data_IF_087095853218
#
_entry.id   IF_087095853218
#
_cell.length_a   1.000
_cell.length_b   1.000
_cell.length_c   1.000
_cell.angle_alpha   90.00
_cell.angle_beta   90.00
_cell.angle_gamma   90.00
#
_symmetry.space_group_name_H-M   'P 1'
#
loop_
_entity.id
_entity.type
_entity.pdbx_description
1 polymer ?
#
# COMPACT_ATOMS: atom_id res chain seq x y z
N UNK A 1 3.46 13.91 -61.20
CA UNK A 1 4.51 14.76 -60.07
C UNK A 1 3.64 15.28 -58.97
N UNK A 2 2.53 15.41 -59.13
CA UNK A 2 1.97 15.85 -57.87
C UNK A 2 1.01 14.80 -57.03
N UNK A 3 1.00 13.74 -57.51
CA UNK A 3 0.50 12.68 -56.41
C UNK A 3 1.03 12.21 -55.45
N UNK A 4 2.39 11.81 -55.41
CA UNK A 4 3.66 11.62 -54.21
C UNK A 4 3.44 12.68 -52.90
N UNK A 5 3.75 13.73 -53.44
CA UNK A 5 3.63 14.90 -52.36
C UNK A 5 2.42 14.80 -51.47
N UNK A 6 1.20 14.31 -51.69
CA UNK A 6 0.62 14.03 -51.32
C UNK A 6 0.30 13.68 -50.35
N UNK A 7 0.53 11.55 -51.24
CA UNK A 7 0.44 10.90 -49.86
C UNK A 7 1.90 11.15 -48.60
N UNK A 8 2.95 11.81 -49.38
CA UNK A 8 4.00 11.80 -48.21
C UNK A 8 3.46 13.08 -47.07
N UNK A 9 2.53 13.67 -47.45
CA UNK A 9 2.17 14.90 -46.42
C UNK A 9 1.33 13.96 -45.24
N UNK A 10 0.92 13.10 -45.63
CA UNK A 10 -0.57 12.46 -44.97
C UNK A 10 0.00 11.60 -44.55
N UNK A 11 0.86 10.98 -44.80
CA UNK A 11 1.76 10.11 -44.27
C UNK A 11 2.82 10.69 -42.62
N UNK A 12 3.07 12.21 -43.41
CA UNK A 12 3.89 12.52 -41.81
C UNK A 12 3.33 13.53 -41.02
N UNK A 13 1.66 13.43 -41.53
CA UNK A 13 0.61 14.34 -40.55
C UNK A 13 0.51 12.97 -39.58
N UNK A 14 0.11 11.67 -40.16
CA UNK A 14 -0.19 10.55 -38.90
C UNK A 14 0.74 10.41 -38.47
N UNK A 15 2.40 10.04 -38.72
CA UNK A 15 3.59 10.24 -37.87
C UNK A 15 3.63 11.19 -36.61
N UNK A 16 3.03 12.48 -36.72
CA UNK A 16 3.09 13.24 -35.57
C UNK A 16 1.82 13.21 -34.79
N UNK A 17 0.58 12.64 -35.58
CA UNK A 17 -0.34 12.33 -34.59
C UNK A 17 -0.34 10.83 -33.81
N UNK A 18 0.25 10.40 -34.35
CA UNK A 18 0.68 9.05 -33.64
C UNK A 18 1.69 9.51 -32.31
N UNK A 19 2.63 10.15 -32.64
CA UNK A 19 3.85 10.38 -31.90
C UNK A 19 3.46 11.81 -30.57
N UNK A 20 2.55 12.62 -30.82
CA UNK A 20 1.60 13.45 -30.34
C UNK A 20 0.92 12.98 -29.19
N UNK A 21 0.02 11.24 -29.39
CA UNK A 21 -0.56 10.83 -28.94
C UNK A 21 0.40 10.14 -27.38
N UNK A 22 1.27 9.62 -28.41
CA UNK A 22 2.27 8.74 -27.32
C UNK A 22 2.97 9.32 -25.97
N UNK A 23 3.41 11.01 -26.28
CA UNK A 23 3.67 11.43 -25.33
C UNK A 23 2.68 12.27 -24.12
N UNK A 24 1.34 11.88 -24.37
CA UNK A 24 0.07 12.19 -23.54
C UNK A 24 -0.11 10.56 -22.36
N UNK A 25 0.12 9.59 -22.85
CA UNK A 25 0.53 8.26 -21.52
C UNK A 25 1.40 8.60 -21.06
N UNK A 26 2.26 9.67 -21.16
CA UNK A 26 3.79 9.64 -20.20
C UNK A 26 3.03 9.93 -18.75
N UNK A 27 2.30 11.24 -18.97
CA UNK A 27 2.22 12.31 -17.90
C UNK A 27 1.22 12.06 -17.24
N UNK A 28 0.65 10.66 -16.96
CA UNK A 28 -0.88 10.87 -16.52
C UNK A 28 -0.73 9.69 -15.06
N UNK A 29 0.45 9.10 -14.88
CA UNK A 29 1.18 9.36 -13.62
C UNK A 29 1.45 9.64 -12.06
N UNK A 30 0.80 10.14 -11.21
CA UNK A 30 1.26 11.20 -10.60
C UNK A 30 1.99 10.82 -9.51
N UNK A 31 2.98 11.27 -8.84
CA UNK A 31 4.08 10.38 -8.23
C UNK A 31 3.16 10.40 -7.11
N UNK A 32 3.42 8.75 -6.39
CA UNK A 32 3.21 8.75 -5.28
C UNK A 32 3.38 9.51 -3.83
N UNK A 33 2.39 9.90 -3.14
CA UNK A 33 2.37 10.57 -2.01
C UNK A 33 3.81 9.76 -0.75
N UNK A 34 3.82 10.60 -0.22
CA UNK A 34 4.78 10.42 1.06
C UNK A 34 4.30 9.13 2.07
N UNK A 35 2.94 9.71 2.59
CA UNK A 35 2.83 8.08 3.00
C UNK A 35 2.22 6.98 1.92
N UNK A 36 2.08 7.27 0.62
CA UNK A 36 2.30 6.31 0.27
C UNK A 36 3.55 5.28 0.21
N UNK A 37 4.66 5.99 0.24
CA UNK A 37 5.79 5.61 -0.10
C UNK A 37 6.34 4.77 1.21
N UNK A 38 5.62 5.54 2.32
CA UNK A 38 6.02 4.96 3.71
C UNK A 38 5.16 3.39 3.77
N UNK A 39 4.00 3.38 3.38
CA UNK A 39 2.94 2.38 3.41
C UNK A 39 3.90 1.12 2.89
N UNK A 40 4.40 1.35 1.74
CA UNK A 40 5.31 0.34 0.74
C UNK A 40 6.89 0.16 1.46
N UNK A 41 7.02 1.01 2.31
CA UNK A 41 8.00 0.38 3.49
C UNK A 41 7.62 -0.79 4.58
N UNK A 42 6.10 0.01 4.71
CA UNK A 42 5.45 -1.48 6.09
C UNK A 42 5.09 -2.50 5.43
N UNK A 43 4.60 -2.58 4.29
CA UNK A 43 4.63 -3.70 3.34
C UNK A 43 5.84 -4.35 3.20
N UNK A 44 7.07 -4.16 2.92
CA UNK A 44 8.35 -4.51 3.07
C UNK A 44 8.57 -6.03 4.67
N UNK A 45 7.61 -5.48 5.60
CA UNK A 45 8.35 -6.46 6.39
C UNK A 45 7.05 -7.10 6.42
N UNK A 46 5.95 -7.33 6.05
CA UNK A 46 5.27 -8.45 5.47
C UNK A 46 6.24 -9.60 4.86
N UNK A 47 7.02 -8.87 3.54
CA UNK A 47 7.20 -9.91 2.66
C UNK A 47 9.07 -10.47 3.25
N UNK A 48 9.51 -9.70 4.16
CA UNK A 48 11.13 -9.74 4.51
C UNK A 48 10.80 -10.37 5.98
N UNK A 49 9.80 -10.29 7.03
CA UNK A 49 9.76 -10.59 8.45
C UNK A 49 9.27 -12.61 8.06
N UNK A 50 10.01 -13.12 8.42
CA UNK A 50 9.73 -15.28 8.61
C UNK A 50 8.29 -15.10 10.07
N UNK A 51 7.27 -14.87 9.55
CA UNK A 51 6.23 -15.70 10.55
C UNK A 51 6.19 -16.94 11.72
N UNK A 52 6.90 -17.17 12.44
CA UNK A 52 6.48 -18.92 12.74
C UNK A 52 4.93 -19.49 12.24
N UNK A 53 5.07 -20.47 12.39
CA UNK A 53 3.55 -21.63 11.73
C UNK A 53 2.67 -21.12 13.05
N UNK A 54 3.12 -21.54 14.12
CA UNK A 54 1.88 -21.08 15.19
C UNK A 54 1.21 -19.26 15.45
N UNK A 55 2.55 -18.60 14.78
CA UNK A 55 1.75 -17.61 14.44
C UNK A 55 0.21 -17.19 13.30
N UNK A 56 0.65 -17.83 12.49
CA UNK A 56 -0.12 -17.85 11.27
C UNK A 56 -1.58 -18.46 11.65
N UNK A 57 -2.51 -18.10 11.48
CA UNK A 57 -4.18 -18.91 11.64
C UNK A 57 -4.07 -19.76 10.31
N UNK A 58 -4.65 -20.90 10.52
CA UNK A 58 -5.03 -21.95 8.56
C UNK A 58 -5.55 -21.59 8.13
N UNK A 59 -6.20 -19.45 8.09
CA UNK A 59 -6.45 -19.19 6.52
C UNK A 59 -5.46 -18.61 6.37
N UNK A 60 -3.97 -18.12 6.38
CA UNK A 60 -3.13 -18.00 5.56
C UNK A 60 -3.20 -16.52 5.28
N UNK A 61 -3.97 -15.71 6.26
CA UNK A 61 -3.65 -14.53 6.31
C UNK A 61 -3.13 -13.71 7.23
N UNK A 62 -2.30 -12.17 7.21
CA UNK A 62 -1.28 -11.72 7.80
C UNK A 62 -2.19 -10.31 7.91
N UNK A 63 -2.75 -10.13 9.43
CA UNK A 63 -3.18 -9.21 10.01
C UNK A 63 -2.68 -7.60 10.48
N UNK A 64 -2.26 -6.39 9.46
CA UNK A 64 -1.70 -5.25 9.96
C UNK A 64 -2.66 -4.47 10.63
N UNK A 65 -2.97 -4.49 12.17
CA UNK A 65 -3.41 -3.55 12.51
C UNK A 65 -3.25 -2.12 12.53
N UNK A 66 -3.93 -1.30 12.41
CA UNK A 66 -3.53 0.21 12.42
C UNK A 66 -4.42 0.93 13.75
N UNK A 67 -3.66 2.27 14.47
CA UNK A 67 -4.49 3.12 15.31
C UNK A 67 -4.81 4.30 14.41
N UNK A 68 -5.83 4.54 14.74
CA UNK A 68 -6.53 6.07 14.96
C UNK A 68 -6.60 6.44 13.11
N UNK A 69 -7.46 6.89 12.31
CA UNK A 69 -7.79 7.38 11.37
C UNK A 69 -6.80 8.75 10.68
N UNK A 70 -6.25 8.55 9.76
CA UNK A 70 -5.39 9.66 9.49
C UNK A 70 -4.77 10.03 7.78
N UNK A 71 -4.06 10.09 7.24
CA UNK A 71 -3.67 10.28 6.09
C UNK A 71 -2.57 8.84 5.58
N UNK A 72 -1.48 8.72 6.70
CA UNK A 72 -0.75 7.48 6.90
C UNK A 72 -1.72 5.93 6.87
N UNK A 73 -2.61 5.85 7.97
CA UNK A 73 -3.52 4.83 7.92
C UNK A 73 -4.41 4.56 6.57
N UNK A 74 -4.68 5.67 6.29
CA UNK A 74 -5.60 5.44 4.34
C UNK A 74 -4.44 5.34 4.04
N UNK A 75 -3.08 5.22 3.51
CA UNK A 75 -2.13 4.77 2.35
C UNK A 75 -2.12 3.45 2.93
N UNK A 76 -2.03 3.21 4.14
CA UNK A 76 -1.83 1.42 4.66
C UNK A 76 -2.92 0.56 4.11
N UNK A 77 -4.48 1.32 4.41
CA UNK A 77 -5.68 0.53 4.24
C UNK A 77 -5.62 0.02 2.36
N UNK A 78 -5.03 0.50 1.78
CA UNK A 78 -4.41 -0.22 0.28
C UNK A 78 -3.83 -0.80 0.26
N UNK A 79 -2.88 -1.75 1.47
CA UNK A 79 -2.37 -2.69 1.07
C UNK A 79 -3.36 -3.56 1.58
N UNK A 80 -4.70 -3.85 1.83
CA UNK A 80 -5.64 -4.68 2.14
C UNK A 80 -5.88 -5.20 0.99
N UNK A 81 -5.84 -6.70 0.93
CA UNK A 81 -5.89 -7.86 0.44
C UNK A 81 -4.71 -8.42 -0.98
N UNK A 82 -3.55 -7.07 -0.29
CA UNK A 82 -2.17 -8.12 -0.63
C UNK A 82 -1.64 -9.05 -0.40
N UNK A 83 -0.45 -9.39 -1.11
CA UNK A 83 -0.08 -10.55 -0.52
C UNK A 83 1.26 -10.49 -0.73
N UNK A 84 2.28 -11.39 0.64
CA UNK A 84 3.19 -11.23 0.86
C UNK A 84 3.44 -13.09 1.26
N UNK A 85 4.49 -13.18 0.91
CA UNK A 85 5.40 -14.59 1.13
C UNK A 85 3.90 -15.48 0.86
N UNK A 86 3.18 -16.02 -0.01
CA UNK A 86 1.84 -16.68 0.10
C UNK A 86 0.70 -16.40 0.97
N UNK A 87 0.76 -15.25 1.81
CA UNK A 87 -0.28 -15.19 3.09
C UNK A 87 -0.93 -13.45 2.12
N UNK A 88 -2.44 -13.26 2.77
CA UNK A 88 -2.88 -12.70 2.40
C UNK A 88 -2.80 -11.40 3.83
N UNK A 89 -2.13 -9.87 2.88
CA UNK A 89 -2.38 -9.46 4.16
C UNK A 89 -3.70 -8.44 4.13
N UNK A 90 -4.29 -8.39 5.77
CA UNK A 90 -5.96 -7.67 6.07
C UNK A 90 -5.21 -6.71 6.89
N UNK A 91 -6.13 -4.95 6.61
CA UNK A 91 -5.72 -4.45 7.37
C UNK A 91 -6.76 -4.09 8.49
N UNK A 92 -6.66 -4.04 9.12
CA UNK A 92 -7.78 -3.78 10.69
C UNK A 92 -7.94 -2.63 11.13
N UNK A 93 -8.73 -1.53 11.60
CA UNK A 93 -8.55 -0.51 12.03
C UNK A 93 -8.67 -1.13 14.04
N UNK A 94 -8.04 -0.70 14.96
CA UNK A 94 -8.12 -0.65 15.71
C UNK A 94 -8.44 1.00 16.43
N UNK A 95 -9.54 1.46 17.66
CA UNK A 95 -9.87 2.83 17.82
C UNK A 95 -9.13 2.92 18.91
N UNK A 96 -8.82 1.78 20.02
CA UNK A 96 -8.41 1.99 20.96
C UNK A 96 -7.37 0.70 21.66
N UNK A 97 -6.64 1.05 22.42
CA UNK A 97 -5.31 -0.19 22.89
C UNK A 97 -6.03 -1.34 23.76
N UNK A 98 -7.19 -0.90 24.52
CA UNK A 98 -8.44 -2.12 24.91
C UNK A 98 -8.41 -3.05 24.25
N UNK A 99 -8.99 -2.83 22.78
CA UNK A 99 -9.19 -3.45 21.34
C UNK A 99 -8.24 -4.59 20.96
N UNK A 100 -7.39 -4.57 21.50
CA UNK A 100 -5.86 -4.91 20.78
C UNK A 100 -5.95 -6.36 21.08
N UNK A 101 -6.73 -7.15 22.02
CA UNK A 101 -6.56 -8.74 22.39
C UNK A 101 -7.85 -9.17 21.13
N UNK A 102 -8.74 -8.01 21.11
CA UNK A 102 -10.09 -9.05 20.76
C UNK A 102 -9.32 -9.18 18.91
N UNK A 103 -8.32 -8.65 18.41
CA UNK A 103 -7.57 -9.28 17.31
C UNK A 103 -6.19 -9.89 17.30
N UNK A 104 -6.22 -10.25 16.24
CA UNK A 104 -5.21 -11.51 16.53
C UNK A 104 -4.10 -10.46 15.27
N UNK A 105 -2.83 -9.31 15.71
CA UNK A 105 -2.45 -8.42 15.01
C UNK A 105 -0.81 -9.39 15.00
N UNK A 106 -0.81 -9.19 13.74
CA UNK A 106 0.56 -9.54 13.14
C UNK A 106 1.62 -8.63 13.44
N UNK A 107 1.09 -7.33 12.82
CA UNK A 107 2.15 -6.11 12.62
C UNK A 107 0.86 -5.10 13.28
N UNK A 108 1.34 -4.38 14.16
CA UNK A 108 0.67 -3.15 14.41
C UNK A 108 1.45 -2.10 14.24
N UNK A 109 0.80 -0.97 13.70
CA UNK A 109 1.29 0.38 13.37
C UNK A 109 0.31 1.50 14.40
N UNK A 110 1.66 1.79 15.19
CA UNK A 110 1.19 3.19 15.77
C UNK A 110 1.04 4.42 15.64
N UNK A 111 -0.21 5.23 14.76
CA UNK A 111 0.07 6.25 14.37
C UNK A 111 0.64 7.72 15.02
N UNK A 112 1.11 8.69 14.89
CA UNK A 112 1.77 9.73 15.13
C UNK A 112 0.35 10.52 16.21
N UNK A 113 -0.80 10.63 15.81
CA UNK A 113 -2.02 10.70 16.62
C UNK A 113 -2.35 10.13 18.02
N UNK A 114 -1.73 9.05 18.13
CA UNK A 114 -1.76 7.86 19.38
C UNK A 114 -0.46 8.34 20.15
N UNK A 115 0.25 9.44 19.82
CA UNK A 115 2.06 9.42 20.76
C UNK A 115 1.46 9.59 22.70
N UNK A 116 0.53 10.27 22.48
CA UNK A 116 0.26 9.81 24.10
C UNK A 116 -0.19 8.65 24.68
N UNK A 117 -0.67 7.82 23.93
CA UNK A 117 -1.14 6.76 24.31
C UNK A 117 -0.30 5.36 23.63
N UNK A 118 1.16 5.96 23.52
CA UNK A 118 1.86 5.06 22.81
C UNK A 118 2.58 4.03 23.85
N UNK A 119 2.75 4.51 24.89
CA UNK A 119 2.66 3.41 26.01
C UNK A 119 1.35 2.51 26.26
N UNK A 120 0.62 2.62 26.38
CA UNK A 120 -0.62 1.90 26.44
C UNK A 120 -0.31 0.84 25.55
N UNK A 121 -0.43 1.11 24.39
CA UNK A 121 -0.38 0.24 23.16
C UNK A 121 0.72 -0.27 23.20
N UNK A 122 2.06 -0.50 23.47
CA UNK A 122 3.27 -1.19 23.89
C UNK A 122 3.35 -2.35 24.92
N UNK A 123 2.12 -1.36 26.28
CA UNK A 123 2.36 -2.16 27.44
C UNK A 123 1.11 -3.46 26.63
N UNK A 124 0.44 -3.39 25.76
CA UNK A 124 -0.86 -4.91 25.38
C UNK A 124 -0.05 -5.33 24.52
N UNK A 125 1.24 -5.00 23.72
CA UNK A 125 1.78 -5.77 23.10
C UNK A 125 2.61 -7.24 23.84
N UNK A 126 3.07 -6.18 24.60
CA UNK A 126 4.49 -7.15 25.47
C UNK A 126 3.36 -8.33 26.06
N UNK A 127 1.78 -8.19 27.00
CA UNK A 127 1.07 -9.03 27.44
C UNK A 127 0.91 -10.30 26.49
N UNK A 128 1.02 -9.96 24.96
CA UNK A 128 0.61 -11.13 24.23
C UNK A 128 1.81 -11.87 23.96
N UNK A 129 3.24 -12.03 24.40
CA UNK A 129 4.25 -12.92 24.01
C UNK A 129 3.78 -13.93 24.71
#
# INVERSE_FOLDING_TARGET
MYCHLKTVKKWIMVAYLTMLSMSLYAYARGEPSEDQVKAAFVFNFAKFVEWPESALSSANVLNLCVTSQDKMTNALKLLNQREAQGHVLRVIDIEAPEKLEDYACHMLFIADSEQKRQQQWLAKVQNQA
#
